data_IF_180476849227
#
_entry.id   IF_180476849227
#
_cell.length_a   1.000
_cell.length_b   1.000
_cell.length_c   1.000
_cell.angle_alpha   90.00
_cell.angle_beta   90.00
_cell.angle_gamma   90.00
#
_symmetry.space_group_name_H-M   'P 1'
#
loop_
_entity.id
_entity.type
_entity.pdbx_description
1 polymer ?
#
# COMPACT_ATOMS: atom_id res chain seq x y z
N UNK A 1 42.72 8.61 9.03
CA UNK A 1 41.95 8.92 10.16
C UNK A 1 40.89 10.38 9.95
N UNK A 2 41.19 10.97 8.40
CA UNK A 2 40.46 11.94 8.11
C UNK A 2 39.51 11.77 7.18
N UNK A 3 39.28 10.40 6.77
CA UNK A 3 38.06 10.19 5.42
C UNK A 3 36.53 9.78 6.44
N UNK A 4 36.66 9.28 7.68
CA UNK A 4 35.55 8.80 8.26
C UNK A 4 34.90 9.76 9.34
N UNK A 5 34.96 11.40 8.91
CA UNK A 5 34.83 12.18 9.27
C UNK A 5 33.53 13.15 9.07
N UNK A 6 33.32 12.53 7.38
CA UNK A 6 32.65 13.19 6.82
C UNK A 6 31.80 12.71 6.11
N UNK A 7 31.22 11.10 6.55
CA UNK A 7 29.74 10.44 6.52
C UNK A 7 29.32 10.82 7.93
N UNK A 8 29.46 11.14 8.91
CA UNK A 8 28.34 11.75 10.39
C UNK A 8 28.47 12.91 10.15
N UNK A 9 28.89 13.70 8.98
CA UNK A 9 28.27 15.41 8.80
C UNK A 9 26.81 15.00 8.03
N UNK A 10 26.89 14.22 7.26
CA UNK A 10 25.08 14.45 6.13
C UNK A 10 24.78 13.48 7.44
N UNK A 11 24.46 12.31 8.36
CA UNK A 11 24.04 11.78 8.91
C UNK A 11 22.65 13.43 10.11
N UNK A 12 23.26 14.29 10.67
CA UNK A 12 23.16 15.22 11.15
C UNK A 12 21.82 16.07 10.54
N UNK A 13 21.96 16.10 9.37
CA UNK A 13 20.76 16.73 8.30
C UNK A 13 19.51 16.22 8.69
N UNK A 14 19.35 14.68 8.62
CA UNK A 14 17.88 13.99 9.34
C UNK A 14 18.13 14.00 10.59
N UNK A 15 18.41 13.68 11.37
CA UNK A 15 18.13 13.55 12.85
C UNK A 15 17.13 14.90 13.48
N UNK A 16 17.24 16.07 13.03
CA UNK A 16 16.90 16.99 12.85
C UNK A 16 15.17 17.38 12.91
N UNK A 17 14.63 16.37 11.55
CA UNK A 17 13.65 16.39 11.34
C UNK A 17 13.16 14.93 11.61
N UNK A 18 11.80 15.42 12.33
CA UNK A 18 10.89 13.80 12.80
C UNK A 18 10.64 13.51 11.52
N UNK A 19 11.31 11.86 11.45
CA UNK A 19 11.39 10.90 10.46
C UNK A 19 9.75 10.02 10.63
N UNK A 20 8.97 10.61 10.36
CA UNK A 20 7.73 10.15 10.28
C UNK A 20 6.63 10.51 8.91
N UNK A 21 6.06 9.91 8.16
CA UNK A 21 5.20 10.11 7.00
C UNK A 21 4.31 11.63 7.69
N UNK A 22 3.80 12.40 6.33
CA UNK A 22 3.28 13.48 7.18
C UNK A 22 1.70 12.84 7.54
N UNK A 23 1.81 11.85 7.59
CA UNK A 23 0.05 11.70 7.35
C UNK A 23 -0.03 10.19 8.61
N UNK A 24 -0.22 9.99 9.47
CA UNK A 24 -0.91 9.20 10.30
C UNK A 24 -2.06 9.04 10.90
N UNK A 25 -3.37 9.09 9.80
CA UNK A 25 -4.51 9.09 9.63
C UNK A 25 -4.38 7.81 8.81
N UNK A 26 -5.73 7.48 8.96
CA UNK A 26 -6.47 6.32 7.97
C UNK A 26 -6.59 6.69 6.25
N UNK A 27 -6.25 5.96 5.42
CA UNK A 27 -6.70 6.47 3.95
C UNK A 27 -7.49 5.70 2.76
N UNK A 28 -8.60 6.57 3.53
CA UNK A 28 -10.26 6.01 2.76
C UNK A 28 -10.78 7.15 1.75
N UNK A 29 -11.04 6.79 0.74
CA UNK A 29 -11.99 7.32 -0.23
C UNK A 29 -11.14 8.16 -0.73
N UNK A 30 -9.88 8.16 -0.98
CA UNK A 30 -8.94 9.33 -1.69
C UNK A 30 -8.35 9.99 -0.43
N UNK A 31 -9.18 10.37 0.85
CA UNK A 31 -8.91 11.20 2.28
C UNK A 31 -8.21 11.00 3.35
N UNK A 32 -7.28 11.56 3.95
CA UNK A 32 -6.74 11.12 5.13
C UNK A 32 -7.43 11.47 6.45
N UNK A 33 -8.26 10.90 7.30
CA UNK A 33 -9.18 10.53 8.14
C UNK A 33 -8.62 10.07 9.15
N UNK A 34 -9.35 10.61 10.36
CA UNK A 34 -9.44 9.89 11.58
C UNK A 34 -10.04 8.75 11.64
N UNK A 35 -9.85 7.83 12.91
CA UNK A 35 -10.52 6.76 13.15
C UNK A 35 -12.12 7.36 13.73
N UNK A 36 -13.05 6.43 13.46
CA UNK A 36 -14.60 6.98 13.55
C UNK A 36 -15.01 7.28 15.32
N UNK A 37 -13.76 6.29 15.95
CA UNK A 37 -13.81 6.26 17.25
C UNK A 37 -12.98 7.29 18.15
N UNK A 38 -12.15 7.84 17.12
CA UNK A 38 -11.00 8.84 17.03
C UNK A 38 -9.54 7.92 18.33
N UNK A 39 -9.61 6.55 18.11
CA UNK A 39 -8.28 5.96 18.80
C UNK A 39 -7.39 6.20 18.42
N UNK A 40 -6.25 6.23 18.84
CA UNK A 40 -4.74 6.34 18.19
C UNK A 40 -4.37 5.07 18.75
N UNK A 41 -2.77 4.45 18.36
CA UNK A 41 -2.19 3.15 18.72
C UNK A 41 -0.44 3.98 18.68
N UNK A 42 0.78 3.56 19.28
CA UNK A 42 1.85 4.25 19.60
C UNK A 42 2.53 3.46 18.31
N UNK A 43 3.19 3.55 17.47
CA UNK A 43 4.69 2.51 16.83
C UNK A 43 5.21 2.94 17.77
N UNK A 44 6.48 1.43 17.93
CA UNK A 44 7.60 1.57 18.88
C UNK A 44 9.01 1.43 17.79
N UNK A 45 9.90 2.01 18.16
CA UNK A 45 11.12 1.72 17.75
C UNK A 45 11.51 0.66 18.44
N UNK A 46 11.95 -0.44 17.58
CA UNK A 46 12.20 -1.89 18.14
C UNK A 46 13.80 -1.88 18.51
N UNK A 47 14.53 -0.93 18.11
CA UNK A 47 15.63 -0.68 19.07
C UNK A 47 15.84 0.86 20.19
N UNK A 48 14.98 1.16 20.75
CA UNK A 48 15.04 2.35 21.83
C UNK A 48 14.05 1.83 22.48
N UNK A 49 13.41 1.38 22.00
CA UNK A 49 11.98 0.43 22.75
C UNK A 49 10.97 1.85 23.22
N UNK A 50 10.98 2.90 22.60
CA UNK A 50 10.68 4.31 22.61
C UNK A 50 9.38 4.17 21.42
N UNK A 51 7.96 5.26 22.16
CA UNK A 51 7.54 5.39 21.02
C UNK A 51 7.60 6.67 19.58
N UNK A 52 7.90 5.77 18.07
CA UNK A 52 8.03 6.72 17.22
C UNK A 52 6.87 8.04 17.11
N UNK A 53 6.07 7.27 16.96
CA UNK A 53 4.77 8.36 16.87
C UNK A 53 3.10 8.11 16.96
N UNK A 54 2.29 8.65 17.39
CA UNK A 54 1.01 7.47 17.50
C UNK A 54 -0.08 7.59 15.46
N UNK A 55 -0.44 6.91 16.14
CA UNK A 55 -1.33 6.06 14.48
C UNK A 55 -3.09 6.22 14.73
N UNK A 56 -3.47 6.73 13.90
CA UNK A 56 -4.86 6.39 14.07
C UNK A 56 -4.89 4.98 13.91
N UNK A 57 -6.28 4.26 15.18
CA UNK A 57 -6.41 2.89 15.14
C UNK A 57 -8.04 2.61 14.32
N UNK A 58 -7.68 1.56 13.35
CA UNK A 58 -9.61 1.95 12.53
C UNK A 58 -10.21 0.88 13.63
N UNK A 59 -11.15 1.27 13.91
CA UNK A 59 -12.62 0.62 14.17
C UNK A 59 -13.56 -0.12 13.16
N UNK A 60 -14.19 -0.85 13.40
CA UNK A 60 -15.13 -1.98 12.64
C UNK A 60 -15.97 -0.78 11.83
N UNK A 61 -15.61 0.76 12.56
CA UNK A 61 -16.63 1.63 11.46
C UNK A 61 -15.90 1.76 10.53
N UNK A 62 -14.64 1.84 10.15
CA UNK A 62 -13.28 2.79 9.46
C UNK A 62 -13.40 1.66 8.53
N UNK A 63 -13.65 0.08 8.80
CA UNK A 63 -13.29 -0.85 7.58
C UNK A 63 -14.51 -1.05 7.36
N UNK A 64 -15.98 -0.46 7.53
CA UNK A 64 -17.45 -0.64 6.58
C UNK A 64 -16.81 0.77 5.69
N UNK A 65 -16.06 1.73 6.16
CA UNK A 65 -16.61 2.96 5.45
C UNK A 65 -15.53 2.88 4.29
N UNK A 66 -14.09 1.79 4.65
CA UNK A 66 -13.10 1.50 3.64
C UNK A 66 -13.71 0.64 2.95
N UNK A 67 -14.84 -0.23 2.75
CA UNK A 67 -15.26 -1.31 1.71
C UNK A 67 -16.46 -0.48 0.99
N UNK A 68 -17.24 0.17 1.70
CA UNK A 68 -17.86 1.15 0.81
C UNK A 68 -17.01 2.35 -0.23
N UNK A 69 -16.26 2.96 0.17
CA UNK A 69 -15.33 3.64 -0.26
C UNK A 69 -14.56 2.89 -1.99
N UNK A 70 -14.08 1.50 -1.50
CA UNK A 70 -13.45 0.33 -2.42
C UNK A 70 -14.45 0.10 -3.79
N UNK A 71 -15.83 -0.54 -3.01
CA UNK A 71 -16.83 -0.91 -3.87
C UNK A 71 -17.56 -0.13 -4.66
N UNK A 72 -18.09 1.32 -4.08
CA UNK A 72 -18.05 2.65 -4.98
C UNK A 72 -17.18 2.87 -5.97
N UNK A 73 -15.80 3.06 -5.81
CA UNK A 73 -14.98 3.09 -7.20
C UNK A 73 -14.65 1.65 -7.91
N UNK A 74 -15.19 0.47 -7.47
CA UNK A 74 -15.00 -0.24 -8.19
C UNK A 74 -16.61 -0.60 -9.32
N UNK A 75 -17.19 0.01 -8.87
CA UNK A 75 -18.45 -0.25 -9.51
C UNK A 75 -19.01 0.63 -10.21
N UNK A 76 -18.57 2.10 -9.94
CA UNK A 76 -19.70 3.28 -10.17
C UNK A 76 -17.96 3.72 -10.53
N UNK A 77 -16.79 4.19 -10.19
CA UNK A 77 -15.65 4.58 -10.46
C UNK A 77 -15.10 4.44 -11.57
N UNK A 78 -14.15 5.73 -11.87
CA UNK A 78 -13.42 5.74 -13.15
C UNK A 78 -13.05 4.52 -13.92
N UNK A 79 -12.39 3.91 -12.35
CA UNK A 79 -11.32 2.59 -12.54
C UNK A 79 -11.84 1.62 -12.98
N UNK A 80 -12.71 0.67 -13.15
CA UNK A 80 -13.12 -0.40 -13.36
C UNK A 80 -13.36 -0.26 -15.10
N UNK A 81 -13.60 0.83 -15.73
CA UNK A 81 -13.53 1.94 -17.25
C UNK A 81 -12.02 1.69 -17.87
N UNK A 82 -11.24 1.94 -16.63
CA UNK A 82 -9.86 2.61 -17.53
C UNK A 82 -9.34 0.83 -18.00
N UNK A 83 -8.90 1.50 -19.35
CA UNK A 83 -8.14 0.04 -19.91
C UNK A 83 -6.71 0.04 -19.00
N UNK A 84 -6.47 -1.37 -19.13
CA UNK A 84 -5.06 -2.16 -18.47
C UNK A 84 -4.00 -1.20 -18.75
N UNK A 85 -3.93 -0.36 -19.66
CA UNK A 85 -2.46 0.52 -19.99
C UNK A 85 -3.17 1.65 -19.31
N UNK A 86 -3.94 2.58 -19.06
CA UNK A 86 -4.15 3.48 -18.33
C UNK A 86 -4.22 3.26 -16.46
N UNK A 87 -4.10 1.80 -15.93
CA UNK A 87 -4.03 0.94 -14.35
C UNK A 87 -2.72 1.31 -14.77
N UNK A 88 -1.73 0.82 -15.74
CA UNK A 88 -0.37 0.24 -15.78
C UNK A 88 0.20 1.51 -15.56
N UNK A 89 -0.34 2.49 -16.51
CA UNK A 89 0.78 3.66 -16.62
C UNK A 89 0.49 4.85 -14.73
N UNK A 90 -0.54 4.51 -14.13
CA UNK A 90 -0.51 5.00 -12.69
C UNK A 90 -0.07 3.90 -11.87
N UNK A 91 0.87 2.77 -12.24
CA UNK A 91 0.99 1.62 -11.29
C UNK A 91 2.58 1.86 -11.61
N UNK A 92 2.84 2.38 -13.02
CA UNK A 92 4.57 3.17 -13.10
C UNK A 92 4.49 3.80 -12.60
N UNK A 93 3.99 5.78 -12.56
CA UNK A 93 3.73 6.43 -12.17
C UNK A 93 4.61 6.29 -10.36
N UNK A 94 3.62 5.65 -9.91
CA UNK A 94 4.10 4.91 -8.20
C UNK A 94 5.45 4.05 -8.53
N UNK A 95 5.49 3.24 -8.94
CA UNK A 95 6.78 2.89 -8.97
C UNK A 95 7.93 3.82 -9.20
N UNK A 96 7.62 4.97 -9.79
CA UNK A 96 8.95 6.07 -10.38
C UNK A 96 8.80 6.48 -9.16
N UNK A 97 7.88 6.77 -8.39
CA UNK A 97 7.57 7.89 -6.74
C UNK A 97 8.19 7.35 -6.18
N UNK A 98 8.08 5.45 -5.31
CA UNK A 98 9.11 4.86 -5.21
C UNK A 98 10.32 5.08 -5.02
N UNK A 99 10.79 5.05 -6.04
CA UNK A 99 12.35 5.13 -6.21
C UNK A 99 13.17 6.11 -6.18
N UNK A 100 11.83 7.26 -6.42
CA UNK A 100 12.58 8.76 -6.21
C UNK A 100 12.77 9.74 -4.87
N UNK A 101 11.47 8.33 -4.07
CA UNK A 101 11.47 8.68 -2.41
C UNK A 101 11.76 7.89 -1.92
N UNK A 102 12.99 6.91 -2.55
CA UNK A 102 13.81 5.62 -1.73
C UNK A 102 14.32 5.61 -0.57
N UNK A 103 15.00 6.67 -0.47
CA UNK A 103 15.94 7.17 0.73
C UNK A 103 15.11 7.32 2.16
N UNK A 104 13.67 7.77 1.97
CA UNK A 104 12.81 8.48 2.86
C UNK A 104 12.23 7.01 2.98
N UNK A 105 12.23 6.17 2.41
CA UNK A 105 10.66 5.03 2.78
C UNK A 105 11.98 4.07 3.23
N UNK A 106 13.34 3.92 2.67
CA UNK A 106 13.93 2.97 3.31
C UNK A 106 14.38 3.41 5.19
N UNK A 107 14.51 4.67 5.09
CA UNK A 107 14.56 5.18 6.72
C UNK A 107 13.48 4.69 7.40
N UNK A 108 12.32 5.04 7.32
CA UNK A 108 10.98 4.40 7.94
C UNK A 108 10.85 3.10 8.03
N UNK A 109 11.39 2.26 6.97
CA UNK A 109 11.60 0.88 7.32
C UNK A 109 12.59 0.64 8.15
N UNK A 110 13.93 1.20 8.27
CA UNK A 110 14.62 0.93 9.33
C UNK A 110 13.89 1.21 10.64
N UNK A 111 13.90 2.71 10.67
CA UNK A 111 12.93 3.31 12.32
C UNK A 111 11.85 2.51 12.75
N UNK A 112 10.87 2.23 11.78
CA UNK A 112 9.90 1.29 12.25
C UNK A 112 9.72 -0.07 12.22
N UNK A 113 10.39 -0.77 11.43
CA UNK A 113 10.82 -2.22 11.38
C UNK A 113 12.09 -2.53 12.24
N UNK A 114 13.21 -2.15 12.13
CA UNK A 114 14.25 -2.09 13.02
C UNK A 114 15.31 -2.83 11.96
N UNK A 115 14.85 -2.74 10.78
CA UNK A 115 15.88 -3.59 9.68
C UNK A 115 17.11 -2.67 9.54
N UNK A 116 18.30 -3.34 9.11
CA UNK A 116 19.51 -2.19 8.78
C UNK A 116 19.09 -1.58 7.60
N UNK A 117 19.31 -0.22 7.65
CA UNK A 117 19.03 0.22 6.44
C UNK A 117 19.42 0.12 4.85
N UNK A 118 21.05 -0.85 5.08
CA UNK A 118 21.26 -1.47 3.93
C UNK A 118 20.45 -2.34 2.94
N UNK A 119 19.79 -2.73 4.31
CA UNK A 119 18.99 -3.95 3.63
C UNK A 119 17.61 -3.40 3.40
N UNK A 120 17.10 -2.63 4.11
CA UNK A 120 15.66 -2.21 3.68
C UNK A 120 16.06 -1.06 1.94
N UNK A 121 17.26 -0.96 1.61
CA UNK A 121 17.26 -0.34 0.07
C UNK A 121 17.16 -0.95 -0.41
N UNK A 122 18.22 -1.92 -0.53
CA UNK A 122 18.44 -2.91 -1.46
C UNK A 122 17.27 -4.20 -1.66
N UNK A 123 16.45 -4.12 -0.46
CA UNK A 123 15.72 -5.20 -0.79
C UNK A 123 14.70 -4.52 -0.96
N UNK A 124 13.74 -4.11 0.25
CA UNK A 124 12.51 -3.75 0.20
C UNK A 124 12.31 -2.53 -1.03
N UNK A 125 13.18 -1.36 -0.80
CA UNK A 125 12.56 -0.61 -1.64
C UNK A 125 12.83 -0.86 -2.92
N UNK A 126 13.89 -1.45 -3.03
CA UNK A 126 14.50 -2.05 -4.63
C UNK A 126 13.59 -2.95 -5.32
N UNK A 127 13.11 -4.03 -4.42
CA UNK A 127 11.91 -4.61 -5.14
C UNK A 127 10.42 -4.36 -4.97
N UNK A 128 9.88 -3.47 -4.39
CA UNK A 128 8.72 -2.87 -4.42
C UNK A 128 8.74 -2.18 -5.28
N UNK A 129 9.73 -1.44 -6.01
CA UNK A 129 9.56 -0.60 -7.39
C UNK A 129 10.10 -1.25 -8.20
N UNK A 130 10.31 -2.35 -8.12
CA UNK A 130 10.59 -3.60 -9.46
C UNK A 130 9.24 -4.29 -9.42
N UNK A 131 8.52 -4.57 -8.49
CA UNK A 131 7.30 -5.68 -8.31
C UNK A 131 6.20 -4.14 -8.58
N UNK A 132 6.19 -2.67 -8.71
CA UNK A 132 5.04 -2.23 -8.90
C UNK A 132 5.28 -1.82 -10.66
N UNK A 133 6.49 -2.12 -11.15
CA UNK A 133 7.32 -1.71 -12.37
C UNK A 133 6.87 -2.92 -13.43
N UNK A 134 6.81 -4.14 -12.85
CA UNK A 134 6.75 -5.46 -13.30
C UNK A 134 4.98 -5.21 -13.77
N UNK A 135 4.01 -5.34 -12.22
CA UNK A 135 2.86 -5.71 -12.87
C UNK A 135 2.33 -4.41 -13.58
N UNK A 136 2.90 -2.91 -13.53
CA UNK A 136 2.53 -1.67 -14.65
C UNK A 136 2.58 -2.52 -16.07
N UNK A 137 3.43 -3.40 -16.13
CA UNK A 137 3.74 -3.94 -17.93
C UNK A 137 3.01 -4.93 -17.67
N UNK A 138 2.34 -5.86 -16.97
CA UNK A 138 1.44 -6.71 -16.77
C UNK A 138 -0.32 -6.41 -17.38
N UNK A 139 -0.65 -4.98 -16.33
CA UNK A 139 -1.47 -4.75 -16.20
C UNK A 139 -2.36 -5.16 -17.74
N UNK A 140 -2.14 -4.47 -18.45
CA UNK A 140 -2.54 -4.80 -20.21
C UNK A 140 -2.77 -6.32 -20.81
N UNK A 141 -1.98 -7.29 -20.07
CA UNK A 141 -2.21 -8.65 -20.55
C UNK A 141 -2.83 -9.89 -19.34
N UNK A 142 -3.92 -9.27 -19.16
CA UNK A 142 -4.98 -9.60 -18.59
C UNK A 142 -5.72 -10.23 -19.21
N UNK A 143 -5.43 -11.51 -20.49
CA UNK A 143 -6.06 -12.07 -22.05
C UNK A 143 -6.74 -13.68 -21.19
N UNK A 144 -8.22 -13.79 -21.66
CA UNK A 144 -8.49 -14.52 -21.46
C UNK A 144 -8.24 -15.80 -23.25
N UNK A 145 -9.54 -17.08 -23.19
CA UNK A 145 -8.66 -17.91 -24.24
C UNK A 145 -9.95 -17.65 -25.08
N UNK A 146 -9.68 -18.16 -26.62
CA UNK A 146 -10.92 -18.36 -27.62
C UNK A 146 -10.97 -20.07 -27.47
N UNK A 147 -11.83 -20.92 -27.44
CA UNK A 147 -12.25 -21.83 -26.87
C UNK A 147 -13.13 -22.57 -27.89
N UNK A 148 -12.69 -24.14 -28.98
CA UNK A 148 -12.68 -24.70 -30.15
C UNK A 148 -14.08 -25.75 -29.51
N UNK A 149 -15.33 -24.69 -29.42
CA UNK A 149 -16.49 -25.57 -28.64
C UNK A 149 -17.22 -26.62 -30.25
N UNK A 150 -17.68 -27.59 -29.47
CA UNK A 150 -18.34 -28.26 -30.64
C UNK A 150 -19.81 -27.54 -30.76
N UNK A 151 -20.04 -27.92 -32.44
CA UNK A 151 -21.07 -27.16 -32.77
C UNK A 151 -20.89 -25.93 -32.75
N UNK A 152 -21.84 -24.96 -33.26
CA UNK A 152 -22.07 -23.45 -33.93
C UNK A 152 -22.43 -22.92 -32.58
N UNK A 153 -21.31 -22.94 -32.08
CA UNK A 153 -21.05 -21.70 -30.45
C UNK A 153 -19.65 -21.27 -30.90
N UNK A 154 -19.32 -19.84 -30.76
CA UNK A 154 -18.31 -19.05 -30.15
C UNK A 154 -18.19 -18.71 -28.57
N UNK A 155 -17.27 -19.53 -28.28
CA UNK A 155 -16.70 -19.66 -27.38
C UNK A 155 -15.60 -18.70 -26.55
N UNK A 156 -15.34 -18.02 -25.81
CA UNK A 156 -14.43 -17.68 -25.21
C UNK A 156 -14.34 -17.00 -23.96
N UNK A 157 -13.15 -16.64 -23.14
CA UNK A 157 -13.16 -16.59 -21.45
C UNK A 157 -12.42 -15.31 -20.86
N UNK A 158 -13.22 -14.62 -20.60
CA UNK A 158 -12.69 -13.08 -19.56
C UNK A 158 -12.11 -13.34 -18.62
N UNK A 159 -10.74 -12.51 -18.00
CA UNK A 159 -10.44 -12.80 -16.61
C UNK A 159 -10.98 -11.55 -15.96
N UNK A 160 -11.63 -11.64 -15.46
CA UNK A 160 -12.65 -10.42 -14.70
C UNK A 160 -11.99 -9.98 -13.51
N UNK A 161 -11.27 -9.07 -12.89
CA UNK A 161 -11.04 -8.56 -11.49
C UNK A 161 -12.41 -8.82 -10.34
N UNK A 162 -11.77 -9.90 -9.42
CA UNK A 162 -13.14 -10.03 -8.44
C UNK A 162 -13.75 -8.90 -7.52
N UNK A 163 -13.63 -7.86 -7.50
CA UNK A 163 -14.23 -6.97 -6.88
C UNK A 163 -13.45 -5.76 -6.10
N UNK A 164 -13.54 -5.83 -4.48
CA UNK A 164 -12.74 -5.39 -3.53
C UNK A 164 -11.86 -6.57 -3.26
N UNK A 165 -10.51 -6.35 -2.96
CA UNK A 165 -9.72 -7.48 -2.21
C UNK A 165 -9.37 -6.89 -0.71
N UNK A 166 -9.66 -8.06 -0.13
CA UNK A 166 -9.28 -7.37 1.61
C UNK A 166 -7.91 -8.19 1.22
N UNK A 167 -6.98 -7.24 1.96
CA UNK A 167 -5.66 -7.40 2.04
C UNK A 167 -4.75 -7.51 3.72
N UNK A 168 -4.29 -7.71 4.28
CA UNK A 168 -3.67 -8.02 5.72
C UNK A 168 -2.09 -8.56 5.28
N UNK A 169 -1.36 -7.64 6.02
CA UNK A 169 -0.29 -7.47 6.01
C UNK A 169 1.02 -8.03 7.12
N UNK A 170 1.85 -8.66 7.08
CA UNK A 170 2.85 -9.02 8.16
C UNK A 170 3.44 -7.59 8.08
N UNK A 171 4.88 -7.48 9.53
CA UNK A 171 5.18 -6.60 10.18
C UNK A 171 7.32 -6.88 9.52
N UNK A 172 7.47 -8.06 8.85
CA UNK A 172 8.40 -8.27 8.97
C UNK A 172 9.43 -7.55 7.60
N UNK A 173 8.55 -7.27 6.54
CA UNK A 173 8.94 -6.84 5.28
C UNK A 173 8.11 -5.72 5.00
N UNK A 174 7.22 -4.93 6.02
CA UNK A 174 5.73 -4.11 5.78
C UNK A 174 5.74 -3.69 4.26
N UNK A 175 6.83 -2.80 3.67
CA UNK A 175 6.57 -2.24 1.82
C UNK A 175 6.68 -3.28 0.79
N UNK A 176 7.63 -3.84 1.51
CA UNK A 176 7.67 -5.37 0.03
C UNK A 176 6.19 -6.02 0.32
N UNK A 177 5.83 -6.36 1.77
CA UNK A 177 4.53 -7.25 1.26
C UNK A 177 3.36 -6.03 1.01
N UNK A 178 3.49 -5.03 1.24
CA UNK A 178 2.23 -4.14 0.45
C UNK A 178 2.43 -4.13 -1.13
N UNK A 179 3.56 -4.06 -1.44
CA UNK A 179 3.75 -3.78 -3.09
C UNK A 179 3.29 -5.34 -3.45
N UNK A 180 3.85 -6.63 -3.39
CA UNK A 180 3.87 -7.81 -3.59
C UNK A 180 1.94 -8.09 -3.58
N UNK A 181 1.13 -7.73 -2.43
CA UNK A 181 -0.66 -7.18 -2.67
C UNK A 181 -1.27 -6.22 -3.26
N UNK A 182 -0.61 -5.39 -3.44
CA UNK A 182 -0.93 -4.03 -4.49
C UNK A 182 -1.14 -4.17 -5.43
N UNK A 183 -0.31 -4.20 -6.16
CA UNK A 183 0.66 -4.26 -7.50
C UNK A 183 -0.29 -5.07 -8.19
N UNK A 184 0.00 -6.72 -8.05
CA UNK A 184 -1.20 -7.98 -8.80
C UNK A 184 -2.66 -6.88 -8.87
N UNK A 185 -3.29 -7.16 -7.72
CA UNK A 185 -4.31 -6.40 -7.34
C UNK A 185 -4.80 -5.23 -8.20
N UNK A 186 -4.09 -4.26 -8.23
CA UNK A 186 -4.49 -2.97 -9.07
C UNK A 186 -4.22 -3.71 -10.34
N UNK A 187 -3.08 -4.00 -10.92
CA UNK A 187 -3.14 -4.30 -12.35
C UNK A 187 -4.18 -5.12 -12.68
N UNK A 188 -5.31 -5.80 -12.16
CA UNK A 188 -5.93 -6.78 -12.26
C UNK A 188 -7.18 -6.03 -12.36
N UNK A 189 -7.46 -4.54 -11.49
CA UNK A 189 -8.18 -3.83 -12.02
C UNK A 189 -9.12 -4.25 -10.71
N UNK A 190 -8.91 -4.95 -9.70
CA UNK A 190 -9.34 -4.70 -8.10
C UNK A 190 -9.26 -3.23 -7.73
N UNK A 191 -10.24 -3.14 -6.89
CA UNK A 191 -10.23 -2.62 -5.94
C UNK A 191 -9.26 -2.69 -4.47
N UNK A 192 -8.72 -2.02 -3.44
CA UNK A 192 -7.99 -2.73 -2.36
C UNK A 192 -8.89 -2.08 -1.05
N UNK A 193 -8.89 -2.76 0.29
CA UNK A 193 -8.78 -1.91 1.71
C UNK A 193 -7.85 -2.86 2.48
N UNK A 194 -6.61 -2.47 2.61
CA UNK A 194 -5.59 -3.01 3.06
C UNK A 194 -5.44 -2.20 4.73
N UNK A 195 -5.07 -3.64 5.38
CA UNK A 195 -4.84 -3.57 7.11
C UNK A 195 -3.18 -3.70 7.01
N UNK A 196 -2.50 -2.85 7.69
CA UNK A 196 -1.33 -2.78 7.92
C UNK A 196 -0.82 -3.17 9.23
N UNK A 197 0.30 -3.77 9.29
CA UNK A 197 0.69 -4.69 11.11
C UNK A 197 0.66 -3.55 11.38
N UNK A 198 0.55 -3.42 12.80
CA UNK A 198 0.14 -2.44 13.72
C UNK A 198 1.73 -2.40 14.88
N UNK A 199 2.62 -3.25 13.89
CA UNK A 199 3.97 -2.72 14.87
C UNK A 199 4.40 -1.83 13.78
N UNK A 200 4.23 -2.00 12.19
CA UNK A 200 4.92 -0.96 11.04
C UNK A 200 4.10 -0.67 10.16
N UNK A 201 3.58 0.46 10.83
CA UNK A 201 2.37 0.88 9.48
C UNK A 201 3.14 2.01 8.75
N UNK A 202 4.36 2.50 9.58
CA UNK A 202 4.50 3.93 9.11
C UNK A 202 5.00 3.88 7.47
N UNK A 203 6.04 3.34 6.80
CA UNK A 203 6.09 2.78 5.34
C UNK A 203 4.96 2.92 4.64
N UNK A 204 3.94 2.00 4.92
CA UNK A 204 2.33 1.80 4.18
C UNK A 204 1.91 2.94 3.85
N UNK A 205 1.92 4.15 5.32
CA UNK A 205 1.11 4.88 4.90
C UNK A 205 1.89 6.25 3.94
N UNK A 206 3.11 6.21 4.45
CA UNK A 206 4.18 7.18 3.26
C UNK A 206 3.93 6.61 1.36
N UNK A 207 3.97 5.30 1.27
CA UNK A 207 3.34 4.93 -0.06
C UNK A 207 1.63 5.17 -0.55
N UNK A 208 0.53 5.08 0.57
CA UNK A 208 -0.70 5.79 0.49
C UNK A 208 -0.40 7.37 0.22
N UNK A 209 0.82 8.29 0.89
CA UNK A 209 0.43 9.55 -0.03
C UNK A 209 1.06 9.38 -1.56
N UNK A 210 1.93 8.46 -1.73
CA UNK A 210 2.47 8.14 -2.97
C UNK A 210 1.96 8.04 -3.93
N UNK A 211 0.68 7.05 -3.62
CA UNK A 211 -0.40 6.46 -4.12
C UNK A 211 -1.19 7.97 -4.48
N UNK A 212 -1.86 8.86 -3.79
CA UNK A 212 -2.32 9.93 -4.01
C UNK A 212 -1.49 11.25 -5.15
N UNK A 213 -0.42 10.82 -4.81
CA UNK A 213 0.34 11.67 -5.55
C UNK A 213 0.55 11.32 -7.26
N UNK A 214 0.38 9.97 -7.41
CA UNK A 214 0.55 9.04 -8.27
C UNK A 214 -0.96 9.41 -9.03
N UNK A 215 -2.07 9.74 -8.57
CA UNK A 215 -3.33 10.25 -9.04
C UNK A 215 -4.13 9.16 -9.51
N UNK A 216 -4.58 8.05 -8.60
CA UNK A 216 -5.13 6.87 -8.53
C UNK A 216 -6.61 7.54 -7.76
N UNK A 217 -7.64 6.26 -8.58
CA UNK A 217 -8.94 7.24 -8.51
C UNK A 217 -9.57 7.41 -6.72
N UNK A 218 -10.04 8.19 -6.02
CA UNK A 218 -10.65 7.84 -4.94
C UNK A 218 -11.03 6.51 -4.63
N UNK A 219 -11.07 5.96 -3.59
CA UNK A 219 -11.76 4.62 -2.68
C UNK A 219 -10.54 3.43 -3.56
N UNK A 220 -9.68 3.39 -4.54
CA UNK A 220 -9.37 2.30 -5.53
C UNK A 220 -8.14 1.61 -4.03
N UNK A 221 -7.44 2.47 -3.43
CA UNK A 221 -6.65 2.02 -2.46
C UNK A 221 -7.53 2.70 -0.80
N UNK A 222 -7.50 1.65 -0.43
CA UNK A 222 -7.57 2.41 1.23
C UNK A 222 -6.71 1.86 2.03
N UNK A 223 -6.19 2.49 2.85
CA UNK A 223 -5.18 2.18 3.89
C UNK A 223 -5.53 1.94 5.11
N UNK A 224 -5.86 0.84 6.12
CA UNK A 224 -6.16 0.84 7.32
C UNK A 224 -5.07 0.69 8.30
N UNK A 225 -4.84 1.54 9.52
CA UNK A 225 -3.79 0.90 10.42
C UNK A 225 -4.54 0.48 11.79
N UNK A 226 -4.44 -0.78 12.35
CA UNK A 226 -5.41 -1.18 13.02
C UNK A 226 -4.86 -2.71 13.81
N UNK A 227 -5.50 -3.23 14.98
CA UNK A 227 -5.28 -3.85 15.74
C UNK A 227 -5.84 -5.55 14.73
N UNK A 228 -5.10 -6.94 14.71
CA UNK A 228 -5.18 -7.63 14.07
C UNK A 228 -7.04 -8.25 14.33
N UNK A 229 -7.20 -8.48 16.43
CA UNK A 229 -8.55 -9.10 16.60
C UNK A 229 -9.39 -7.42 16.58
N UNK A 230 -9.33 -6.50 15.88
CA UNK A 230 -10.42 -5.77 15.31
C UNK A 230 -10.47 -5.46 13.96
N UNK A 231 -9.81 -4.36 13.72
CA UNK A 231 -10.03 -4.14 11.99
C UNK A 231 -9.81 -5.55 11.14
N UNK A 232 -8.48 -6.44 11.36
CA UNK A 232 -8.07 -7.36 10.55
C UNK A 232 -9.06 -8.35 10.71
N UNK A 233 -9.86 -8.95 11.55
CA UNK A 233 -11.15 -9.67 12.43
C UNK A 233 -12.30 -9.88 11.55
N UNK A 234 -12.75 -8.05 11.48
CA UNK A 234 -13.54 -8.00 11.20
C UNK A 234 -13.89 -7.70 9.35
N UNK A 235 -12.24 -7.11 8.43
CA UNK A 235 -11.81 -7.23 7.04
C UNK A 235 -12.14 -8.53 7.18
N UNK A 236 -11.78 -9.73 7.41
CA UNK A 236 -12.25 -11.15 7.33
C UNK A 236 -13.30 -11.27 6.83
N UNK A 237 -14.04 -11.37 7.94
CA UNK A 237 -15.61 -11.33 8.21
C UNK A 237 -16.46 -10.65 7.29
N UNK A 238 -16.52 -9.21 6.72
CA UNK A 238 -16.94 -8.31 6.07
C UNK A 238 -17.69 -8.81 4.99
N UNK A 239 -19.06 -8.42 4.54
CA UNK A 239 -19.81 -9.38 3.52
C UNK A 239 -19.42 -8.43 2.10
N UNK A 240 -19.00 -7.51 2.28
CA UNK A 240 -18.96 -6.64 0.65
C UNK A 240 -17.23 -7.07 -0.03
N UNK A 241 -15.95 -7.97 0.90
CA UNK A 241 -15.26 -8.47 0.50
C UNK A 241 -15.01 -9.84 -0.16
#
# INVERSE_FOLDING_TARGET
KMLARSSFRNSKRFFGTRMVPKQTQLFIGGEWVNSANGDTFETINPYTEEPITSVQRASVEDVDRAVDAARKAFDHGPWRRMSGTERGDLLFKLAELIKKNGEELAHLEALDNGKPITLAKIVDVSNSYLTYKYYAGFANKFVGDTISAPGDFHAYTRKEPVGVAAQIIPWNVPMLMQAWKLAPALAAGCTVVMKTAEQTPLSALRVGELIKEAGFPDGVVNILSGFGEDAGAHLVRHPGV
#
